data_IF_327452058422
#
_entry.id   IF_327452058422
#
_cell.length_a   1.000
_cell.length_b   1.000
_cell.length_c   1.000
_cell.angle_alpha   90.00
_cell.angle_beta   90.00
_cell.angle_gamma   90.00
#
_symmetry.space_group_name_H-M   'P 1'
#
loop_
_entity.id
_entity.type
_entity.pdbx_description
1 polymer ?
#
# COMPACT_ATOMS: atom_id res chain seq x y z
N UNK A 1 -7.83 -52.32 -6.48
CA UNK A 1 -7.05 -51.18 -6.33
C UNK A 1 -8.74 -49.96 -5.68
N UNK A 2 -9.11 -49.50 -4.33
CA UNK A 2 -10.06 -49.17 -4.45
C UNK A 2 -10.04 -47.94 -5.10
N UNK A 3 -11.55 -47.62 -6.36
CA UNK A 3 -11.55 -46.28 -6.82
C UNK A 3 -12.15 -45.14 -5.84
N UNK A 4 -12.35 -45.46 -4.64
CA UNK A 4 -12.88 -44.65 -3.33
C UNK A 4 -11.79 -43.79 -2.96
N UNK A 5 -10.93 -44.39 -2.95
CA UNK A 5 -9.69 -43.12 -2.70
C UNK A 5 -8.70 -42.37 -3.54
N UNK A 6 -9.12 -42.66 -4.99
CA UNK A 6 -8.37 -42.04 -5.96
C UNK A 6 -9.73 -40.31 -6.32
N UNK A 7 -11.07 -40.49 -5.91
CA UNK A 7 -12.38 -39.44 -5.85
C UNK A 7 -11.47 -38.33 -4.72
N UNK A 8 -11.61 -39.23 -3.20
CA UNK A 8 -11.09 -38.68 -2.80
C UNK A 8 -9.90 -37.70 -2.63
N UNK A 9 -9.42 -38.25 -3.05
CA UNK A 9 -7.75 -37.23 -3.36
C UNK A 9 -7.36 -36.53 -4.47
N UNK A 10 -8.79 -36.42 -5.51
CA UNK A 10 -8.67 -35.64 -6.36
C UNK A 10 -9.32 -34.25 -6.33
N UNK A 11 -10.55 -34.61 -5.55
CA UNK A 11 -11.72 -33.44 -4.56
C UNK A 11 -10.49 -32.38 -3.84
N UNK A 12 -9.54 -32.98 -3.19
CA UNK A 12 -8.93 -33.01 -2.07
C UNK A 12 -7.83 -31.50 -2.63
N UNK A 13 -6.82 -32.58 -3.55
CA UNK A 13 -5.97 -31.35 -4.26
C UNK A 13 -6.80 -30.17 -5.41
N UNK A 14 -8.16 -30.51 -5.85
CA UNK A 14 -8.62 -29.21 -6.35
C UNK A 14 -9.24 -28.29 -4.88
N UNK A 15 -9.64 -28.52 -3.78
CA UNK A 15 -9.92 -27.67 -2.79
C UNK A 15 -8.40 -27.15 -2.24
N UNK A 16 -7.65 -27.95 -2.38
CA UNK A 16 -6.14 -26.91 -1.91
C UNK A 16 -5.67 -26.25 -2.81
N UNK A 17 -5.45 -26.63 -4.25
CA UNK A 17 -5.90 -25.27 -5.20
C UNK A 17 -6.16 -24.02 -5.24
N UNK A 18 -7.40 -24.45 -5.17
CA UNK A 18 -8.13 -22.85 -4.57
C UNK A 18 -8.25 -22.02 -3.34
N UNK A 19 -7.89 -23.17 -2.17
CA UNK A 19 -7.04 -22.41 -1.48
C UNK A 19 -6.01 -21.18 -1.42
N UNK A 20 -4.62 -22.23 -2.01
CA UNK A 20 -3.73 -21.34 -2.72
C UNK A 20 -4.11 -20.36 -3.77
N UNK A 21 -5.00 -20.50 -4.23
CA UNK A 21 -5.30 -18.92 -5.10
C UNK A 21 -5.79 -18.13 -4.24
N UNK A 22 -6.46 -18.09 -3.71
CA UNK A 22 -7.19 -17.00 -2.71
C UNK A 22 -6.15 -16.46 -1.79
N UNK A 23 -5.43 -17.65 -1.02
CA UNK A 23 -4.00 -16.87 -0.65
C UNK A 23 -3.08 -16.08 -1.40
N UNK A 24 -2.82 -16.40 -2.66
CA UNK A 24 -2.10 -15.60 -3.62
C UNK A 24 -2.85 -14.35 -3.75
N UNK A 25 -4.09 -14.18 -3.97
CA UNK A 25 -4.80 -12.80 -4.43
C UNK A 25 -4.67 -12.36 -2.51
N UNK A 26 -5.10 -12.60 -1.64
CA UNK A 26 -5.13 -11.85 -0.38
C UNK A 26 -2.89 -11.56 -0.45
N UNK A 27 -2.52 -12.16 -0.46
CA UNK A 27 -1.09 -11.62 -0.45
C UNK A 27 -0.93 -10.54 -1.63
N UNK A 28 -1.34 -10.51 -2.72
CA UNK A 28 -0.82 -9.10 -3.79
C UNK A 28 -1.52 -8.15 -3.39
N UNK A 29 -3.06 -8.16 -2.55
CA UNK A 29 -3.72 -6.91 -2.54
C UNK A 29 -3.38 -6.20 -0.81
N UNK A 30 -2.55 -7.47 -0.27
CA UNK A 30 -2.24 -6.42 1.10
C UNK A 30 -0.49 -5.59 0.80
N UNK A 31 0.34 -6.27 -0.32
CA UNK A 31 0.91 -5.35 -0.81
C UNK A 31 0.94 -4.20 -1.77
N UNK A 32 -0.10 -3.90 -2.39
CA UNK A 32 -0.89 -3.22 -3.19
C UNK A 32 -1.17 -2.17 -1.97
N UNK A 33 -2.21 -2.76 -1.37
CA UNK A 33 -2.42 -1.61 -0.60
C UNK A 33 -1.32 -0.81 0.31
N UNK A 34 -0.30 -1.44 1.05
CA UNK A 34 0.48 -0.93 1.16
C UNK A 34 1.82 -0.03 0.18
N UNK A 35 2.26 -0.55 -0.81
CA UNK A 35 2.69 0.56 -1.94
C UNK A 35 1.61 1.54 -2.10
N UNK A 36 0.45 2.07 -1.81
CA UNK A 36 -0.32 3.06 -2.58
C UNK A 36 -0.30 3.84 -1.54
N UNK A 37 -0.46 3.13 -0.30
CA UNK A 37 0.15 4.25 1.03
C UNK A 37 1.25 4.81 1.19
N UNK A 38 1.98 4.27 0.73
CA UNK A 38 3.62 4.84 0.93
C UNK A 38 3.56 5.95 -0.58
N UNK A 39 3.23 5.61 -1.50
CA UNK A 39 3.03 6.35 -2.56
C UNK A 39 2.29 7.57 -2.50
N UNK A 40 0.96 7.52 -1.65
CA UNK A 40 0.34 8.86 -0.99
C UNK A 40 1.27 9.65 -0.22
N UNK A 41 2.06 8.83 0.68
CA UNK A 41 2.52 9.54 2.06
C UNK A 41 3.69 10.10 1.01
N UNK A 42 4.66 10.25 0.20
CA UNK A 42 5.59 10.36 -0.55
C UNK A 42 4.56 11.84 -1.28
N UNK A 43 3.82 11.26 -2.42
CA UNK A 43 3.05 12.60 -3.43
C UNK A 43 2.79 13.48 -2.25
N UNK A 44 2.06 13.45 -0.88
CA UNK A 44 1.48 14.00 -0.19
C UNK A 44 3.08 15.25 0.62
N UNK A 45 4.11 14.67 1.13
CA UNK A 45 5.07 15.02 1.77
C UNK A 45 6.03 15.65 0.53
N UNK A 46 6.11 15.30 -1.06
CA UNK A 46 6.31 16.48 -1.94
C UNK A 46 5.58 17.70 -2.20
N UNK A 47 4.30 17.62 -2.08
CA UNK A 47 3.37 18.85 -2.33
C UNK A 47 3.35 19.65 -1.28
N UNK A 48 3.86 19.26 0.46
CA UNK A 48 3.63 20.18 1.22
C UNK A 48 4.93 20.83 1.94
N UNK A 49 5.68 20.60 0.64
CA UNK A 49 6.86 21.54 0.74
C UNK A 49 6.93 22.84 0.24
N UNK A 50 7.47 23.89 0.92
CA UNK A 50 7.51 25.25 0.63
C UNK A 50 8.62 26.08 0.41
N UNK A 51 9.14 26.09 -0.26
CA UNK A 51 10.48 26.94 -0.06
C UNK A 51 10.45 28.70 0.59
N UNK A 52 10.84 29.12 1.35
CA UNK A 52 10.75 30.21 1.95
C UNK A 52 12.35 30.50 2.03
N UNK A 53 12.51 31.94 1.05
CA UNK A 53 14.10 32.51 1.43
C UNK A 53 14.29 33.29 2.61
N UNK A 54 15.07 33.34 3.41
CA UNK A 54 15.10 33.85 4.22
C UNK A 54 15.59 35.12 3.92
N UNK A 55 15.10 36.44 4.65
CA UNK A 55 15.48 37.67 4.48
C UNK A 55 16.92 37.99 4.96
N UNK A 56 17.73 37.17 6.17
CA UNK A 56 18.82 37.23 6.39
C UNK A 56 19.99 36.70 5.61
N UNK A 57 19.66 35.46 5.31
CA UNK A 57 20.72 34.27 5.29
C UNK A 57 20.61 34.41 3.44
N UNK A 58 19.96 34.78 3.09
CA UNK A 58 19.49 34.62 1.41
C UNK A 58 19.37 32.86 1.12
N UNK A 59 19.62 32.46 2.30
CA UNK A 59 18.82 30.92 1.60
C UNK A 59 17.85 30.46 1.28
N UNK A 60 17.60 29.46 0.61
CA UNK A 60 16.37 28.93 0.56
C UNK A 60 16.58 27.58 1.35
N UNK A 61 14.98 28.14 2.23
CA UNK A 61 15.08 26.95 3.42
C UNK A 61 13.72 26.45 3.17
N UNK A 62 13.41 25.14 2.94
CA UNK A 62 12.81 24.13 2.75
C UNK A 62 11.87 23.42 4.00
N UNK A 63 10.62 24.31 4.29
CA UNK A 63 9.43 24.07 5.32
C UNK A 63 8.74 22.87 4.72
N UNK A 64 8.33 22.03 5.92
CA UNK A 64 7.19 20.84 5.72
C UNK A 64 6.25 21.87 6.12
N UNK A 65 5.07 22.01 5.04
CA UNK A 65 3.82 22.07 5.59
C UNK A 65 3.28 21.37 6.32
N UNK A 66 3.46 21.28 7.06
CA UNK A 66 2.52 20.01 8.37
C UNK A 66 0.74 20.14 8.31
N UNK A 67 0.32 21.23 7.80
CA UNK A 67 -1.25 21.16 7.63
C UNK A 67 -1.41 21.15 6.30
N UNK A 68 -0.92 21.28 5.29
CA UNK A 68 -1.20 20.69 4.15
C UNK A 68 -0.81 19.18 4.04
N UNK A 69 0.08 18.65 4.36
CA UNK A 69 0.87 17.09 4.30
C UNK A 69 -0.93 16.60 5.21
N UNK A 70 -0.96 17.21 6.32
CA UNK A 70 -1.91 16.35 7.50
C UNK A 70 -3.32 16.33 6.23
N UNK A 71 -3.68 17.56 5.78
CA UNK A 71 -5.12 17.36 4.99
C UNK A 71 -5.01 16.44 3.51
N UNK A 72 -3.60 16.46 3.03
CA UNK A 72 -3.35 15.63 2.19
C UNK A 72 -3.51 13.98 2.57
N UNK A 73 -3.48 13.80 3.46
CA UNK A 73 -3.24 12.34 4.04
C UNK A 73 -4.74 12.32 4.17
N UNK A 74 -5.51 12.72 4.73
CA UNK A 74 -6.78 12.66 5.12
C UNK A 74 -7.45 12.61 3.56
N UNK A 75 -7.33 13.54 2.66
CA UNK A 75 -8.21 13.38 1.50
C UNK A 75 -7.78 12.13 0.80
N UNK A 76 -6.45 11.70 0.94
CA UNK A 76 -6.32 10.05 0.09
C UNK A 76 -6.88 8.92 1.03
N UNK A 77 -7.32 8.97 1.97
CA UNK A 77 -8.26 8.30 2.88
C UNK A 77 -6.86 7.99 4.09
N UNK A 78 -6.11 8.13 4.74
CA UNK A 78 -4.82 7.66 5.47
C UNK A 78 -4.94 8.95 6.75
N UNK A 79 -5.47 7.88 7.32
CA UNK A 79 -6.68 7.98 9.14
C UNK A 79 -4.97 8.15 9.60
#
# INVERSE_FOLDING_TARGET
MNTQYKFSESNLNVLMTILLGIFFIFMVFARIDTYLKNQAVHDCAKTSIYTKIDAETKQQLVYPALDVYKNCLKDKGIK
#
